data_IF_780824327848
#
_entry.id   IF_780824327848
#
_cell.length_a   1.000
_cell.length_b   1.000
_cell.length_c   1.000
_cell.angle_alpha   90.00
_cell.angle_beta   90.00
_cell.angle_gamma   90.00
#
_symmetry.space_group_name_H-M   'P 1'
#
loop_
_entity.id
_entity.type
_entity.pdbx_description
1 polymer ?
#
# COMPACT_ATOMS: atom_id res chain seq x y z
N UNK A 1 3.27 22.86 -7.03
CA UNK A 1 3.95 21.24 -6.86
C UNK A 1 2.74 20.49 -7.77
N UNK A 2 3.14 19.97 -8.20
CA UNK A 2 2.78 19.05 -9.18
C UNK A 2 3.06 17.30 -8.55
N UNK A 3 1.89 16.10 -7.86
CA UNK A 3 2.64 14.78 -7.40
C UNK A 3 1.82 14.07 -8.05
N UNK A 4 2.94 13.17 -8.71
CA UNK A 4 2.88 12.16 -9.35
C UNK A 4 2.65 10.87 -8.62
N UNK A 5 1.29 10.54 -8.44
CA UNK A 5 1.23 9.38 -7.46
C UNK A 5 1.27 8.31 -8.17
N UNK A 6 0.46 8.40 -9.64
CA UNK A 6 0.41 7.44 -10.37
C UNK A 6 1.81 6.82 -10.39
N UNK A 7 2.82 7.07 -11.04
CA UNK A 7 4.35 6.58 -11.41
C UNK A 7 4.61 6.24 -10.48
N UNK A 8 4.66 7.06 -8.77
CA UNK A 8 5.28 7.00 -7.79
C UNK A 8 4.74 5.59 -7.04
N UNK A 9 3.31 5.44 -7.07
CA UNK A 9 2.76 3.99 -7.11
C UNK A 9 3.13 2.67 -7.82
N UNK A 10 3.13 3.17 -8.92
CA UNK A 10 3.33 2.02 -10.40
C UNK A 10 5.15 1.24 -9.86
N UNK A 11 5.79 2.61 -9.61
CA UNK A 11 7.03 2.44 -9.66
C UNK A 11 7.23 1.49 -8.08
N UNK A 12 6.01 1.28 -7.07
CA UNK A 12 6.46 0.72 -5.89
C UNK A 12 5.79 -0.62 -6.09
N UNK A 13 4.55 -0.61 -6.97
CA UNK A 13 3.75 -1.75 -6.69
C UNK A 13 4.57 -2.79 -7.94
N UNK A 14 4.98 -2.60 -8.81
CA UNK A 14 6.24 -3.57 -9.99
C UNK A 14 6.97 -4.55 -9.25
N UNK A 15 7.68 -3.76 -7.64
CA UNK A 15 8.47 -4.54 -7.36
C UNK A 15 7.86 -5.49 -5.74
N UNK A 16 6.47 -5.28 -5.57
CA UNK A 16 5.72 -5.99 -4.48
C UNK A 16 4.54 -6.93 -4.86
N UNK A 17 5.19 -7.86 -5.49
CA UNK A 17 4.52 -8.67 -6.63
C UNK A 17 2.44 -9.43 -5.41
N UNK A 18 2.36 -9.67 -6.55
CA UNK A 18 0.65 -10.11 -6.09
C UNK A 18 0.60 -10.58 -4.56
N UNK A 19 -0.22 -10.26 -4.11
CA UNK A 19 -1.32 -10.26 -2.50
C UNK A 19 -1.49 -11.64 -2.72
N UNK A 20 -0.84 -12.32 -1.99
CA UNK A 20 -1.19 -13.71 -1.52
C UNK A 20 -2.25 -13.66 -0.22
N UNK A 21 -3.53 -13.34 -0.61
CA UNK A 21 -4.69 -13.33 0.73
C UNK A 21 -6.33 -13.01 0.53
N UNK A 22 -7.10 -13.84 0.93
CA UNK A 22 -8.45 -13.42 0.91
C UNK A 22 -9.00 -12.16 1.20
N UNK A 23 -10.19 -11.84 0.68
CA UNK A 23 -10.78 -10.49 0.60
C UNK A 23 -11.13 -9.89 2.15
N UNK A 24 -10.34 -9.06 2.39
CA UNK A 24 -10.54 -8.66 3.89
C UNK A 24 -12.27 -8.06 4.39
N UNK A 25 -12.63 -8.69 5.65
CA UNK A 25 -13.64 -8.82 6.16
C UNK A 25 -14.64 -9.73 5.45
N UNK A 26 -14.67 -10.10 4.87
CA UNK A 26 -15.34 -11.28 4.37
C UNK A 26 -15.38 -12.96 5.22
N UNK A 27 -16.67 -12.87 5.61
CA UNK A 27 -17.46 -13.83 6.95
C UNK A 27 -18.26 -14.81 5.97
N UNK A 28 -17.85 -16.50 5.95
CA UNK A 28 -19.12 -16.88 5.08
C UNK A 28 -20.42 -16.93 6.43
N UNK A 29 -21.35 -17.75 6.16
CA UNK A 29 -22.55 -17.78 6.10
C UNK A 29 -22.99 -18.41 7.36
N UNK A 30 -21.35 -19.35 7.68
CA UNK A 30 -21.62 -19.69 9.31
C UNK A 30 -20.54 -18.69 10.46
N UNK A 31 -20.17 -17.72 9.71
CA UNK A 31 -19.56 -16.64 10.50
C UNK A 31 -17.85 -17.04 10.91
N UNK A 32 -17.23 -17.79 9.89
CA UNK A 32 -16.39 -17.99 9.46
C UNK A 32 -15.23 -16.99 8.67
N UNK A 33 -14.12 -16.78 10.10
CA UNK A 33 -13.63 -15.66 8.41
C UNK A 33 -12.35 -16.35 7.27
N UNK A 34 -12.78 -15.72 6.22
CA UNK A 34 -12.31 -16.14 4.76
C UNK A 34 -11.41 -14.89 4.65
N UNK A 35 -10.77 -14.37 5.32
CA UNK A 35 -9.26 -14.10 5.40
C UNK A 35 -8.68 -14.37 6.10
N UNK A 36 -7.01 -14.27 6.41
CA UNK A 36 -6.00 -14.43 6.86
C UNK A 36 -5.89 -13.05 7.34
N UNK A 37 -5.02 -12.78 8.62
CA UNK A 37 -4.41 -12.00 8.85
C UNK A 37 -2.88 -11.95 8.77
N UNK A 38 -1.91 -11.82 8.33
CA UNK A 38 -0.59 -11.53 8.02
C UNK A 38 -0.21 -11.76 9.27
N UNK A 39 0.90 -12.68 9.74
CA UNK A 39 1.83 -12.55 11.18
C UNK A 39 2.35 -11.68 11.07
N UNK A 40 3.07 -10.60 10.14
CA UNK A 40 3.39 -9.13 10.09
C UNK A 40 3.22 -8.11 9.09
N UNK A 41 2.03 -7.59 9.89
CA UNK A 41 1.52 -6.04 9.38
C UNK A 41 1.96 -5.28 8.99
N UNK A 42 3.25 -5.15 9.11
CA UNK A 42 4.03 -3.65 8.90
C UNK A 42 4.77 -4.66 7.47
N UNK A 43 4.99 -5.45 7.13
CA UNK A 43 5.64 -5.80 6.00
C UNK A 43 4.69 -6.01 4.46
N UNK A 44 3.60 -6.44 4.62
CA UNK A 44 2.68 -5.77 3.99
C UNK A 44 1.99 -4.92 2.85
N UNK A 45 2.09 -4.57 1.89
CA UNK A 45 1.53 -3.86 1.15
C UNK A 45 0.09 -3.39 1.55
N UNK A 46 -0.95 -4.37 1.15
CA UNK A 46 -1.84 -4.37 0.81
C UNK A 46 -3.04 -4.87 1.86
N UNK A 47 -3.86 -3.93 2.16
CA UNK A 47 -4.67 -4.70 3.26
C UNK A 47 -5.87 -5.23 2.68
N UNK A 48 -6.59 -5.39 1.54
CA UNK A 48 -7.11 -6.13 0.38
C UNK A 48 -6.39 -5.70 -1.13
N UNK A 49 -7.28 -5.67 -1.77
CA UNK A 49 -6.91 -6.39 -3.11
C UNK A 49 -7.05 -4.84 -4.33
N UNK A 50 -7.13 -4.16 -3.38
CA UNK A 50 -7.28 -2.43 -3.68
C UNK A 50 -6.18 -1.58 -3.05
N UNK A 51 -6.65 -1.53 -1.28
CA UNK A 51 -5.97 -0.58 -0.90
C UNK A 51 -4.65 -0.79 -0.21
N UNK A 52 -3.63 -0.24 -0.13
CA UNK A 52 -2.32 -0.36 0.48
C UNK A 52 -2.46 0.25 2.18
N UNK A 53 -1.79 -0.76 2.60
CA UNK A 53 -1.30 -0.62 4.14
C UNK A 53 -0.70 0.94 4.36
N UNK A 54 -0.25 0.99 5.53
CA UNK A 54 0.32 2.39 6.01
C UNK A 54 2.09 2.22 5.59
N UNK A 55 2.54 0.48 5.84
CA UNK A 55 3.79 0.12 5.13
C UNK A 55 3.84 0.35 3.51
N UNK A 56 2.68 0.64 2.55
CA UNK A 56 2.68 0.55 1.74
C UNK A 56 2.69 2.11 1.44
N UNK A 57 1.95 3.01 1.85
CA UNK A 57 1.83 4.23 1.77
C UNK A 57 3.31 4.72 1.87
N UNK A 58 3.90 4.64 2.98
CA UNK A 58 5.28 4.93 3.33
C UNK A 58 6.18 4.43 2.17
N UNK A 59 6.09 3.35 1.61
CA UNK A 59 6.88 2.99 0.69
C UNK A 59 6.87 4.08 -0.54
N UNK A 60 5.82 4.25 -0.89
CA UNK A 60 5.00 5.24 -1.94
C UNK A 60 5.90 6.38 -2.21
N UNK A 61 5.54 7.08 -0.87
CA UNK A 61 5.90 8.30 0.04
C UNK A 61 7.19 8.54 -0.40
N UNK A 62 7.92 7.85 -0.15
CA UNK A 62 9.50 7.30 0.19
C UNK A 62 10.38 7.40 -1.54
N UNK A 63 9.35 7.31 -2.77
CA UNK A 63 9.64 7.53 -4.32
C UNK A 63 9.22 9.21 -4.25
N UNK A 64 8.38 9.67 -3.16
CA UNK A 64 8.15 11.01 -3.45
C UNK A 64 8.59 12.14 -2.87
N UNK A 65 9.38 11.51 -1.71
CA UNK A 65 10.54 12.39 -0.75
C UNK A 65 11.00 13.29 -1.25
N UNK A 66 12.25 12.97 -2.52
CA UNK A 66 13.36 13.91 -3.36
C UNK A 66 12.26 15.30 -3.81
N UNK A 67 10.74 15.29 -4.22
CA UNK A 67 10.45 16.06 -5.02
C UNK A 67 9.69 16.62 -4.10
N UNK A 68 8.84 16.09 -3.09
CA UNK A 68 8.14 16.90 -1.69
C UNK A 68 9.32 17.71 -1.29
N UNK A 69 10.59 17.42 -0.75
CA UNK A 69 11.46 18.05 -0.12
C UNK A 69 11.78 19.49 -1.10
N UNK A 70 12.16 19.14 -1.78
CA UNK A 70 12.07 20.08 -3.27
C UNK A 70 11.16 21.13 -3.75
N UNK A 71 10.33 20.83 -3.17
CA UNK A 71 9.12 21.78 -3.58
C UNK A 71 8.82 22.84 -2.31
N UNK A 72 9.31 21.77 -0.73
CA UNK A 72 9.20 22.84 0.27
C UNK A 72 10.14 23.35 0.86
N UNK A 73 11.18 23.63 -0.29
CA UNK A 73 12.39 24.25 0.19
C UNK A 73 12.30 25.26 -0.68
N UNK A 74 11.65 25.16 -1.70
CA UNK A 74 11.84 26.60 -2.71
C UNK A 74 10.38 27.65 -2.48
N UNK A 75 9.61 27.42 -1.24
CA UNK A 75 8.95 28.53 -0.44
C UNK A 75 9.21 29.26 0.29
#
# INVERSE_FOLDING_TARGET
MFIDYYNAFLTVFKNNGETPGGVCGVVDEKGQKNYTLCDDPKSTFFWDVLHPTQAGWSSVYAVLGKNLTASLMKA
#
